data_IF_880245228804
#
_entry.id   IF_880245228804
#
_cell.length_a   1.000
_cell.length_b   1.000
_cell.length_c   1.000
_cell.angle_alpha   90.00
_cell.angle_beta   90.00
_cell.angle_gamma   90.00
#
_symmetry.space_group_name_H-M   'P 1'
#
loop_
_entity.id
_entity.type
_entity.pdbx_description
1 polymer ?
#
# COMPACT_ATOMS: atom_id res chain seq x y z
N UNK A 1 3.22 3.10 -16.95
CA UNK A 1 3.69 2.69 -15.65
C UNK A 1 3.47 3.55 -14.44
N UNK A 2 3.37 2.87 -13.52
CA UNK A 2 2.63 4.18 -12.13
C UNK A 2 3.58 4.12 -11.53
N UNK A 3 4.39 5.58 -11.84
CA UNK A 3 5.88 5.84 -11.40
C UNK A 3 5.06 6.87 -10.03
N UNK A 4 5.40 6.31 -8.60
CA UNK A 4 4.88 6.29 -7.56
C UNK A 4 6.19 7.29 -7.69
N UNK A 5 6.65 8.88 -8.16
CA UNK A 5 7.73 9.91 -7.97
C UNK A 5 6.93 10.78 -6.82
N UNK A 6 7.04 10.14 -5.83
CA UNK A 6 7.10 10.81 -4.40
C UNK A 6 8.12 11.73 -3.92
N UNK A 7 9.62 11.48 -4.96
CA UNK A 7 10.87 12.14 -4.77
C UNK A 7 11.03 14.10 -4.68
N UNK A 8 9.62 14.39 -5.38
CA UNK A 8 9.53 15.64 -6.37
C UNK A 8 10.17 16.09 -7.06
N UNK A 9 9.80 17.02 -8.02
CA UNK A 9 10.82 17.45 -9.09
C UNK A 9 12.16 18.25 -9.06
N UNK A 10 12.34 18.99 -7.36
CA UNK A 10 13.74 18.99 -7.42
C UNK A 10 14.31 17.95 -6.23
N UNK A 11 13.82 17.12 -6.32
CA UNK A 11 13.75 15.53 -5.28
C UNK A 11 14.10 16.63 -3.86
N UNK A 12 12.61 17.34 -3.41
CA UNK A 12 12.55 17.56 -2.34
C UNK A 12 12.35 16.87 -1.06
N UNK A 13 11.55 15.49 -1.18
CA UNK A 13 11.92 15.00 -0.22
C UNK A 13 13.17 14.34 -0.42
N UNK A 14 13.82 13.61 -1.09
CA UNK A 14 14.88 12.60 -0.79
C UNK A 14 16.28 14.02 0.18
N UNK A 15 16.12 15.08 -0.06
CA UNK A 15 16.63 15.93 1.00
C UNK A 15 16.37 15.81 2.50
N UNK A 16 14.95 15.86 2.38
CA UNK A 16 14.34 15.86 3.57
C UNK A 16 14.45 14.50 4.46
N UNK A 17 14.34 13.95 4.03
CA UNK A 17 14.37 12.39 4.17
C UNK A 17 15.99 12.20 5.18
N UNK A 18 16.82 12.73 4.03
CA UNK A 18 18.20 12.50 4.23
C UNK A 18 18.58 13.45 5.43
N UNK A 19 17.81 14.50 5.41
CA UNK A 19 18.00 15.73 6.56
C UNK A 19 17.95 15.42 7.45
N UNK A 20 16.19 14.33 7.65
CA UNK A 20 15.74 13.82 9.41
C UNK A 20 16.86 12.78 9.34
N UNK A 21 17.04 11.83 9.23
CA UNK A 21 18.18 11.02 9.42
C UNK A 21 19.97 11.63 9.76
N UNK A 22 19.90 12.61 9.54
CA UNK A 22 21.00 13.29 10.12
C UNK A 22 21.49 14.35 11.27
N UNK A 23 19.29 14.21 11.78
CA UNK A 23 19.11 15.47 12.93
C UNK A 23 18.85 16.49 12.49
N UNK A 24 19.03 16.79 10.85
CA UNK A 24 18.91 18.22 11.01
C UNK A 24 17.43 18.93 10.35
N UNK A 25 16.46 18.20 9.88
CA UNK A 25 15.64 18.57 9.65
C UNK A 25 14.41 17.66 10.72
N UNK A 26 13.74 18.41 11.62
CA UNK A 26 12.55 18.15 12.26
C UNK A 26 11.53 17.24 11.66
N UNK A 27 10.57 16.12 12.31
CA UNK A 27 9.75 15.17 11.58
C UNK A 27 8.71 16.15 11.22
N UNK A 28 8.37 17.45 12.03
CA UNK A 28 7.31 18.22 11.72
C UNK A 28 7.73 18.85 10.39
N UNK A 29 8.88 19.28 10.21
CA UNK A 29 9.49 19.74 8.22
C UNK A 29 9.43 18.66 7.01
N UNK A 30 9.73 17.41 7.62
CA UNK A 30 10.03 16.42 6.91
C UNK A 30 8.29 16.21 6.49
N UNK A 31 7.33 16.03 7.43
CA UNK A 31 5.99 16.06 6.90
C UNK A 31 4.96 17.42 6.19
N UNK A 32 5.56 18.49 6.41
CA UNK A 32 5.22 19.89 5.56
C UNK A 32 5.79 19.61 4.24
N UNK A 33 6.63 19.07 4.32
CA UNK A 33 7.51 18.83 2.46
C UNK A 33 6.64 17.46 2.12
N UNK A 34 6.48 16.46 2.61
CA UNK A 34 5.65 15.76 2.38
C UNK A 34 4.01 15.86 1.74
N UNK A 35 3.22 16.86 2.50
CA UNK A 35 2.25 17.42 2.39
C UNK A 35 1.99 18.23 1.30
N UNK A 36 2.96 18.97 0.85
CA UNK A 36 3.54 20.02 -0.12
C UNK A 36 3.28 19.76 -1.33
N UNK A 37 4.43 17.93 -1.10
CA UNK A 37 4.46 17.39 -2.54
C UNK A 37 2.83 16.87 -2.81
N UNK A 38 2.78 16.24 -2.02
CA UNK A 38 0.88 15.72 -2.46
C UNK A 38 0.08 16.55 -3.08
N UNK A 39 0.32 17.74 -2.10
CA UNK A 39 -1.22 18.73 -2.81
C UNK A 39 -0.87 18.89 -3.77
N UNK A 40 0.54 19.82 -4.25
CA UNK A 40 1.29 19.78 -5.91
C UNK A 40 0.09 18.86 -7.07
N UNK A 41 1.18 17.46 -6.52
CA UNK A 41 0.75 16.20 -7.20
C UNK A 41 -0.83 16.43 -7.75
N UNK A 42 -1.86 16.37 -6.40
CA UNK A 42 -3.04 16.00 -6.75
C UNK A 42 -4.11 17.19 -7.46
N UNK A 43 -3.53 18.97 -7.41
CA UNK A 43 -4.00 19.94 -8.14
C UNK A 43 -3.05 19.74 -9.63
N UNK A 44 -2.38 19.12 -9.82
CA UNK A 44 -1.70 18.66 -11.17
C UNK A 44 -2.80 17.85 -11.76
N UNK A 45 -3.19 17.10 -10.81
CA UNK A 45 -3.90 15.52 -11.77
C UNK A 45 -5.38 16.62 -11.94
N UNK A 46 -6.03 17.22 -10.75
CA UNK A 46 -7.24 17.54 -11.17
C UNK A 46 -7.42 18.46 -12.43
N UNK A 47 -5.90 19.67 -12.32
CA UNK A 47 -5.64 20.31 -13.39
C UNK A 47 -5.95 19.59 -14.88
N UNK A 48 -5.05 18.54 -14.97
CA UNK A 48 -5.33 17.57 -16.06
C UNK A 48 -6.46 16.61 -16.84
N UNK A 49 -7.47 16.99 -15.95
CA UNK A 49 -8.70 16.48 -15.92
C UNK A 49 -9.36 15.32 -15.38
N UNK A 50 -8.59 14.81 -14.53
CA UNK A 50 -8.46 13.52 -13.51
C UNK A 50 -10.25 14.05 -12.69
N UNK A 51 -11.04 13.01 -13.04
CA UNK A 51 -12.61 13.42 -11.81
C UNK A 51 -12.29 12.07 -10.42
N UNK A 52 -11.49 11.75 -10.86
CA UNK A 52 -11.12 10.54 -9.60
C UNK A 52 -9.52 10.93 -9.38
N UNK A 53 -8.80 11.38 -8.27
CA UNK A 53 -7.25 11.36 -8.02
C UNK A 53 -7.22 10.37 -6.92
N UNK A 54 -5.92 9.69 -7.67
CA UNK A 54 -5.49 8.68 -6.46
C UNK A 54 -4.67 9.48 -5.62
N UNK A 55 -5.10 8.88 -4.40
CA UNK A 55 -4.20 9.22 -2.77
C UNK A 55 -3.79 7.97 -2.62
N UNK A 56 -3.06 8.13 -1.09
CA UNK A 56 -2.19 6.91 -0.90
C UNK A 56 -1.17 6.62 -1.53
N UNK A 57 -0.42 7.41 -3.17
CA UNK A 57 0.56 7.07 -3.52
C UNK A 57 1.60 7.59 -2.98
N UNK A 58 2.07 8.65 -1.88
CA UNK A 58 3.24 8.73 -1.32
C UNK A 58 3.65 7.82 -0.29
N UNK A 59 4.81 7.51 -0.57
CA UNK A 59 5.44 6.85 0.45
C UNK A 59 6.85 7.74 0.96
N UNK A 60 7.60 8.15 2.00
CA UNK A 60 8.69 8.07 2.28
C UNK A 60 9.59 7.02 2.08
N UNK A 61 9.02 5.89 2.09
CA UNK A 61 10.70 4.92 1.68
C UNK A 61 9.80 4.18 0.42
N UNK A 62 8.65 3.21 0.98
CA UNK A 62 8.09 2.39 -0.06
C UNK A 62 6.95 2.02 -0.07
N UNK A 63 5.73 1.69 -0.44
CA UNK A 63 4.05 1.54 -0.50
C UNK A 63 4.09 0.12 0.03
N UNK A 64 5.14 -1.24 -0.07
CA UNK A 64 4.95 -2.14 0.53
C UNK A 64 5.65 -1.93 1.63
N UNK A 65 6.17 -1.33 2.57
CA UNK A 65 6.25 -1.00 3.85
C UNK A 65 5.46 -0.56 4.46
N UNK A 66 4.65 0.79 3.82
CA UNK A 66 3.42 1.75 3.95
C UNK A 66 1.91 0.40 4.16
N UNK A 67 2.22 -0.56 3.58
CA UNK A 67 1.14 -1.37 3.17
C UNK A 67 1.47 -2.28 5.00
N UNK A 68 2.77 -2.99 5.25
CA UNK A 68 2.89 -3.41 6.37
C UNK A 68 2.69 -3.01 7.79
N UNK A 69 2.70 -1.22 7.84
CA UNK A 69 2.01 -0.32 8.75
C UNK A 69 0.85 -0.26 9.00
N UNK A 70 -0.04 -0.26 7.82
CA UNK A 70 -1.58 -0.03 7.72
C UNK A 70 -1.69 -1.59 8.59
N UNK A 71 -1.00 -2.90 8.05
CA UNK A 71 -1.34 -3.92 8.63
C UNK A 71 -0.78 -4.40 10.22
N UNK A 72 0.05 -3.64 10.70
CA UNK A 72 0.28 -3.98 11.90
C UNK A 72 1.59 -4.88 11.67
N UNK A 73 1.84 -4.90 11.03
CA UNK A 73 2.71 -6.37 10.26
C UNK A 73 4.03 -6.05 10.59
N UNK A 74 4.49 -4.67 11.21
CA UNK A 74 6.16 -4.97 11.47
C UNK A 74 6.77 -5.67 12.17
N UNK A 75 8.41 -6.19 11.37
CA UNK A 75 9.15 -7.49 12.29
C UNK A 75 8.82 -7.03 14.10
N UNK A 76 9.02 -7.60 15.18
CA UNK A 76 8.76 -7.23 16.16
C UNK A 76 10.45 -7.00 16.65
N UNK A 77 11.33 -6.64 16.00
CA UNK A 77 12.81 -6.26 16.52
C UNK A 77 12.61 -4.69 16.22
N UNK A 78 11.59 -3.81 15.66
CA UNK A 78 11.27 -2.45 15.75
C UNK A 78 10.56 -1.87 17.04
N UNK A 79 9.51 -2.96 17.79
CA UNK A 79 8.44 -2.81 18.83
C UNK A 79 9.50 -1.80 19.70
N UNK A 80 10.29 -2.23 20.03
CA UNK A 80 10.97 -1.22 21.18
C UNK A 80 11.09 0.27 20.24
N UNK A 81 10.91 0.71 19.27
CA UNK A 81 10.92 2.10 18.68
C UNK A 81 10.29 2.68 18.95
N UNK A 82 9.24 3.61 19.73
CA UNK A 82 7.81 3.93 20.07
C UNK A 82 7.33 5.20 19.14
N UNK A 83 8.77 6.23 18.25
CA UNK A 83 8.37 6.88 17.98
C UNK A 83 7.70 6.17 16.29
N UNK A 84 6.50 6.62 15.96
CA UNK A 84 6.26 6.02 14.37
C UNK A 84 6.85 6.10 13.59
N UNK A 85 7.55 7.40 13.03
CA UNK A 85 8.35 7.64 11.88
C UNK A 85 9.70 7.27 12.16
N UNK A 86 10.29 7.07 13.58
CA UNK A 86 11.59 6.60 13.76
C UNK A 86 11.44 5.16 13.39
N UNK A 87 10.21 4.09 13.68
CA UNK A 87 10.11 2.89 13.91
C UNK A 87 10.08 2.18 12.04
N UNK A 88 9.42 3.35 11.52
CA UNK A 88 9.02 3.14 10.04
C UNK A 88 10.42 3.18 9.26
N UNK A 89 11.58 4.27 9.79
CA UNK A 89 12.85 3.88 9.16
C UNK A 89 13.64 2.85 9.66
N UNK A 90 13.41 2.48 11.22
CA UNK A 90 14.58 1.49 11.99
C UNK A 90 13.77 0.14 11.12
N UNK A 91 12.58 0.12 10.59
CA UNK A 91 12.22 -0.89 9.41
C UNK A 91 13.16 -1.04 8.54
N UNK A 92 12.86 0.42 7.65
CA UNK A 92 13.43 0.36 6.44
C UNK A 92 14.97 0.45 6.31
N UNK A 93 15.92 0.58 7.43
CA UNK A 93 17.09 1.33 7.19
C UNK A 93 17.97 0.82 8.07
N UNK A 94 17.18 0.17 9.35
CA UNK A 94 17.65 -0.54 10.36
C UNK A 94 18.50 0.84 11.20
N UNK A 95 18.86 0.42 12.27
CA UNK A 95 20.01 1.06 13.21
C UNK A 95 20.96 0.59 13.40
N UNK A 96 21.77 0.83 14.29
CA UNK A 96 22.87 0.26 15.14
C UNK A 96 22.67 -1.78 15.37
N UNK A 97 21.18 -1.21 15.84
CA UNK A 97 20.59 -2.31 16.83
C UNK A 97 19.98 -3.51 16.44
N UNK A 98 19.50 -2.58 15.19
CA UNK A 98 18.40 -3.10 14.69
C UNK A 98 18.71 -3.23 13.00
N UNK A 99 18.57 -4.83 13.00
CA UNK A 99 19.06 -4.84 11.22
C UNK A 99 17.17 -4.85 10.26
N UNK A 100 17.53 -3.81 9.25
CA UNK A 100 16.94 -3.65 8.31
C UNK A 100 15.81 -4.79 7.52
N UNK A 101 14.87 -4.37 7.42
CA UNK A 101 14.29 -5.26 6.09
C UNK A 101 15.22 -5.89 4.98
N UNK A 102 15.10 -6.89 4.41
CA UNK A 102 15.29 -7.13 3.21
C UNK A 102 14.92 -6.34 1.90
N UNK A 103 15.77 -5.68 0.82
CA UNK A 103 14.95 -4.88 -0.18
C UNK A 103 15.69 -5.91 -1.50
N UNK A 104 14.50 -5.98 -1.98
CA UNK A 104 14.51 -6.56 -3.53
C UNK A 104 13.80 -5.86 -4.32
N UNK A 105 13.75 -6.15 -5.85
CA UNK A 105 12.80 -5.39 -7.00
C UNK A 105 11.48 -5.72 -6.92
N UNK A 106 11.07 -4.23 -7.20
CA UNK A 106 9.59 -4.37 -7.34
C UNK A 106 9.54 -5.13 -8.54
N UNK A 107 8.87 -6.41 -9.07
CA UNK A 107 8.66 -6.47 -10.33
C UNK A 107 10.10 -6.72 -11.41
N UNK A 108 9.50 -6.56 -12.28
CA UNK A 108 10.99 -5.90 -13.60
C UNK A 108 11.22 -5.17 -13.65
N UNK A 109 10.76 -4.18 -12.51
CA UNK A 109 10.95 -2.67 -12.48
C UNK A 109 12.48 -2.68 -12.02
N UNK A 110 13.13 -0.80 -12.36
CA UNK A 110 14.14 -0.30 -11.41
C UNK A 110 13.58 -0.27 -10.01
N UNK A 111 12.50 0.07 -9.37
CA UNK A 111 12.18 0.15 -8.15
C UNK A 111 12.54 -1.35 -7.20
N UNK A 112 12.59 -1.02 -5.99
CA UNK A 112 12.51 -1.40 -5.15
C UNK A 112 11.78 -1.67 -3.70
N UNK A 113 11.56 -2.51 -3.11
CA UNK A 113 10.47 -2.16 -2.13
C UNK A 113 11.32 -3.34 -0.70
N UNK A 114 10.92 -2.76 0.52
CA UNK A 114 11.53 -3.91 1.40
C UNK A 114 10.26 -4.81 2.02
N UNK A 115 11.28 -5.81 2.26
CA UNK A 115 9.71 -6.85 1.71
C UNK A 115 9.89 -7.76 3.53
N UNK A 116 8.36 -7.82 3.38
CA UNK A 116 8.03 -8.04 5.22
C UNK A 116 7.67 -9.30 5.63
N UNK A 117 8.67 -9.19 6.65
CA UNK A 117 8.71 -10.94 7.12
C UNK A 117 7.50 -11.28 7.89
N UNK A 118 6.52 -12.35 7.84
CA UNK A 118 5.42 -12.99 8.25
C UNK A 118 6.25 -14.26 9.33
N UNK A 119 5.81 -14.21 10.26
CA UNK A 119 6.01 -15.22 11.18
C UNK A 119 5.08 -16.01 11.65
N UNK A 120 4.69 -17.21 12.13
CA UNK A 120 2.99 -17.65 12.70
C UNK A 120 2.73 -17.05 13.96
N UNK A 121 3.74 -17.01 14.71
CA UNK A 121 2.81 -14.91 15.18
C UNK A 121 2.83 -13.72 15.10
N UNK A 122 2.80 -13.25 13.82
CA UNK A 122 2.38 -12.52 13.05
C UNK A 122 0.74 -12.13 13.45
N UNK A 123 0.02 -11.08 13.37
CA UNK A 123 -1.15 -10.52 14.21
C UNK A 123 -1.38 -9.33 12.81
N UNK A 124 -2.47 -9.24 12.32
CA UNK A 124 -2.42 -8.63 11.69
C UNK A 124 -4.15 -7.59 11.79
N UNK A 125 -3.65 -6.10 12.09
CA UNK A 125 -4.45 -5.52 12.50
C UNK A 125 -4.53 -4.17 12.02
N UNK A 126 -5.53 -3.48 11.66
CA UNK A 126 -6.00 -2.29 10.54
C UNK A 126 -5.10 -1.18 11.43
N UNK A 127 -3.81 -0.01 10.74
CA UNK A 127 -3.42 0.61 11.09
C UNK A 127 -4.11 1.79 9.94
N UNK A 128 -5.19 2.52 9.44
CA UNK A 128 -5.91 3.30 8.75
C UNK A 128 -5.43 4.58 9.03
N UNK A 129 -4.73 5.12 9.58
CA UNK A 129 -4.53 6.78 10.00
C UNK A 129 -4.04 7.40 8.75
N UNK A 130 -2.47 6.80 8.21
CA UNK A 130 -2.24 7.06 6.96
C UNK A 130 -2.96 7.30 6.17
N UNK A 131 -3.52 6.75 5.18
CA UNK A 131 -4.86 6.70 4.21
C UNK A 131 -6.17 7.66 4.56
N UNK A 132 -6.20 7.32 5.84
CA UNK A 132 -7.66 8.44 6.39
C UNK A 132 -7.08 10.20 6.25
N UNK A 133 -5.97 10.24 6.66
CA UNK A 133 -5.31 11.55 6.72
C UNK A 133 -5.18 12.19 5.42
N UNK A 134 -4.73 11.55 4.65
CA UNK A 134 -4.39 11.62 2.91
C UNK A 134 -6.11 11.61 2.04
N UNK A 135 -6.91 11.23 2.70
CA UNK A 135 -8.05 11.29 2.13
C UNK A 135 -8.83 12.46 2.74
N UNK A 136 -9.25 12.79 3.53
CA UNK A 136 -9.40 14.05 4.58
C UNK A 136 -8.77 15.06 3.94
N UNK A 137 -7.03 15.19 3.77
CA UNK A 137 -6.54 16.45 3.11
C UNK A 137 -7.05 16.55 1.73
N UNK A 138 -7.26 15.31 0.94
CA UNK A 138 -7.83 15.89 -0.59
C UNK A 138 -9.32 16.20 -0.77
N UNK A 139 -10.02 15.69 0.23
CA UNK A 139 -11.23 16.15 0.67
C UNK A 139 -11.26 17.69 1.07
N UNK A 140 -10.43 18.29 1.92
CA UNK A 140 -10.98 19.59 2.54
C UNK A 140 -9.89 20.68 0.74
N UNK A 141 -9.31 19.89 -0.04
CA UNK A 141 -9.15 20.82 -0.70
C UNK A 141 -10.05 20.79 -2.55
N UNK A 142 -11.36 20.33 -2.07
CA UNK A 142 -11.97 19.71 -2.96
C UNK A 142 -11.91 18.71 -3.79
N UNK A 143 -10.82 18.14 -3.68
CA UNK A 143 -10.58 16.80 -4.35
C UNK A 143 -11.13 15.58 -4.40
N UNK A 144 -12.03 15.12 -5.14
CA UNK A 144 -12.55 13.49 -5.46
C UNK A 144 -11.32 11.82 -5.08
N UNK A 145 -11.03 11.74 -3.87
CA UNK A 145 -10.28 11.24 -3.21
C UNK A 145 -10.60 9.57 -4.14
N UNK A 146 -9.35 8.97 -4.57
CA UNK A 146 -9.88 7.92 -4.32
C UNK A 146 -8.23 6.78 -3.73
N UNK A 147 -8.46 6.27 -2.51
CA UNK A 147 -7.16 5.61 -2.38
C UNK A 147 -6.56 4.60 -3.17
N UNK A 148 -5.45 4.62 -3.24
CA UNK A 148 -4.88 3.37 -3.55
C UNK A 148 -4.00 2.35 -2.75
N UNK A 149 -4.46 1.15 -2.59
CA UNK A 149 -4.01 0.02 -1.44
C UNK A 149 -3.35 -0.95 -2.41
N UNK A 150 -2.06 -1.16 -1.50
CA UNK A 150 -1.45 -2.50 -1.96
C UNK A 150 -2.68 -3.80 -1.56
N UNK A 151 -3.53 -4.55 -2.72
CA UNK A 151 -4.36 -5.82 -2.15
C UNK A 151 -3.55 -6.56 -1.86
N UNK A 152 -4.97 -7.58 -0.72
CA UNK A 152 -4.24 -8.62 0.04
C UNK A 152 -3.57 -9.75 -0.31
N UNK A 153 -3.70 -9.87 -1.51
CA UNK A 153 -2.87 -11.42 -2.48
C UNK A 153 -1.20 -10.93 -2.93
N UNK A 154 -1.49 -9.42 -3.25
CA UNK A 154 -0.15 -9.43 -3.78
C UNK A 154 0.57 -8.85 -2.42
N UNK A 155 0.03 -8.28 -1.23
CA UNK A 155 0.79 -8.13 -0.41
C UNK A 155 1.33 -9.35 0.39
N UNK A 156 0.68 -10.59 0.48
CA UNK A 156 1.41 -11.78 1.15
C UNK A 156 2.16 -12.23 -0.01
N UNK A 157 1.58 -12.04 -1.30
CA UNK A 157 3.12 -13.34 -2.32
C UNK A 157 4.08 -12.12 -2.33
N UNK A 158 4.41 -10.78 -1.90
CA UNK A 158 5.38 -10.48 -1.67
C UNK A 158 6.42 -10.27 -0.12
N UNK A 159 5.38 -11.03 0.60
CA UNK A 159 6.41 -11.09 2.38
C UNK A 159 7.00 -12.38 2.03
N UNK A 160 8.00 -12.29 2.77
CA UNK A 160 8.90 -13.67 3.22
C UNK A 160 8.65 -14.39 4.41
N UNK A 161 8.67 -15.74 4.64
CA UNK A 161 8.34 -16.24 5.74
C UNK A 161 9.72 -16.38 6.44
N UNK A 162 9.22 -16.10 7.75
CA UNK A 162 10.58 -16.07 8.73
C UNK A 162 10.27 -17.40 10.03
N UNK A 163 10.92 -17.69 10.66
CA UNK A 163 11.08 -18.32 11.82
C UNK A 163 10.28 -19.92 11.70
N UNK A 164 10.24 -20.55 10.65
CA UNK A 164 9.98 -21.58 10.21
C UNK A 164 8.23 -21.73 9.66
N UNK A 165 8.20 -20.36 9.69
CA UNK A 165 6.65 -20.26 8.95
C UNK A 165 6.27 -20.38 8.31
N UNK A 166 4.92 -20.95 7.51
CA UNK A 166 4.54 -21.30 5.96
C UNK A 166 4.31 -20.32 4.81
N UNK A 167 4.35 -19.99 3.76
CA UNK A 167 4.39 -19.26 2.78
C UNK A 167 3.69 -18.61 3.19
N UNK A 168 3.36 -16.69 3.30
CA UNK A 168 2.94 -15.90 3.75
C UNK A 168 1.39 -15.87 3.30
N UNK A 169 1.11 -16.79 1.84
CA UNK A 169 -0.17 -16.66 0.94
C UNK A 169 -1.22 -17.31 1.64
N UNK A 170 -0.49 -18.56 3.14
CA UNK A 170 -1.54 -19.08 3.53
C UNK A 170 -2.32 -18.42 4.36
N UNK A 171 -1.66 -17.16 4.83
CA UNK A 171 -2.29 -15.89 5.88
C UNK A 171 -3.03 -15.26 5.34
N UNK A 172 -3.95 -15.44 4.12
CA UNK A 172 -4.98 -14.57 3.49
C UNK A 172 -6.24 -14.45 4.51
N UNK A 173 -6.77 -15.57 5.47
CA UNK A 173 -7.72 -15.64 6.26
C UNK A 173 -7.39 -14.34 7.03
N UNK A 174 -6.72 -14.23 7.29
CA UNK A 174 -6.55 -13.80 8.75
C UNK A 174 -5.93 -12.06 8.48
N UNK A 175 -5.70 -11.73 7.18
CA UNK A 175 -5.20 -10.36 6.90
C UNK A 175 -6.64 -9.79 6.00
N UNK A 176 -7.45 -10.34 5.40
CA UNK A 176 -8.97 -10.27 4.99
C UNK A 176 -9.59 -8.83 5.58
N UNK A 177 -9.73 -9.57 7.11
CA UNK A 177 -10.66 -8.52 8.25
C UNK A 177 -10.00 -7.07 8.04
N UNK A 178 -8.71 -7.10 7.88
CA UNK A 178 -8.45 -5.84 8.28
C UNK A 178 -8.93 -4.91 7.09
N UNK A 179 -8.89 -5.41 5.62
CA UNK A 179 -9.57 -4.85 4.48
C UNK A 179 -11.01 -4.97 4.70
N UNK A 180 -11.64 -5.64 5.18
CA UNK A 180 -13.30 -5.48 5.62
C UNK A 180 -13.59 -4.02 6.35
N UNK A 181 -12.54 -3.96 7.42
CA UNK A 181 -12.64 -2.95 8.54
C UNK A 181 -11.85 -1.66 8.05
N UNK A 182 -11.19 -1.68 6.62
CA UNK A 182 -10.78 -0.39 5.82
C UNK A 182 -11.71 0.04 5.43
N UNK A 183 -12.58 -0.80 4.58
CA UNK A 183 -13.83 -0.23 3.37
C UNK A 183 -14.81 0.21 4.07
N UNK A 184 -15.36 -0.01 5.68
CA UNK A 184 -15.61 0.57 6.49
C UNK A 184 -15.27 2.05 6.55
N UNK A 185 -14.15 2.27 6.94
CA UNK A 185 -13.67 3.54 7.55
C UNK A 185 -13.64 4.32 5.98
N UNK A 186 -13.15 3.79 5.11
CA UNK A 186 -13.15 4.94 4.05
C UNK A 186 -14.76 4.97 3.35
N UNK A 187 -15.98 4.28 3.53
CA UNK A 187 -17.17 4.88 3.58
C UNK A 187 -17.54 5.65 4.66
N UNK A 188 -17.20 5.56 5.73
CA UNK A 188 -17.44 6.95 6.74
C UNK A 188 -16.47 7.87 6.49
N UNK A 189 -15.37 8.03 5.54
CA UNK A 189 -14.52 8.92 5.08
C UNK A 189 -15.14 9.88 3.67
N UNK A 190 -16.13 9.49 3.50
CA UNK A 190 -16.63 9.46 2.46
C UNK A 190 -16.24 9.74 0.92
N UNK A 191 -15.26 8.44 0.86
CA UNK A 191 -14.72 7.67 -0.15
C UNK A 191 -15.72 7.01 -1.24
N UNK A 192 -15.69 7.33 -2.53
CA UNK A 192 -16.49 6.78 -3.35
C UNK A 192 -16.04 5.33 -4.15
N UNK A 193 -14.86 5.42 -4.31
CA UNK A 193 -14.08 4.47 -5.11
C UNK A 193 -12.87 4.19 -3.96
N UNK A 194 -12.29 2.79 -3.98
CA UNK A 194 -10.96 2.25 -3.79
C UNK A 194 -10.06 1.40 -5.19
N UNK A 195 -9.40 1.96 -5.18
CA UNK A 195 -8.42 0.92 -5.79
C UNK A 195 -7.39 -0.16 -5.29
N UNK A 196 -7.53 -1.60 -5.56
CA UNK A 196 -6.50 -1.93 -5.26
C UNK A 196 -5.62 -2.58 -6.11
N UNK A 197 -4.58 -2.63 -5.99
CA UNK A 197 -3.36 -2.93 -6.80
C UNK A 197 -2.72 -4.21 -6.58
N UNK A 198 -3.37 -5.34 -7.69
CA UNK A 198 -2.76 -6.63 -7.48
C UNK A 198 -1.39 -7.15 -8.42
N UNK A 199 -0.90 -6.46 -8.96
CA UNK A 199 0.57 -7.12 -9.98
C UNK A 199 0.97 -7.94 -9.77
N UNK A 200 0.63 -9.25 -8.11
CA UNK A 200 1.13 -10.21 -8.53
C UNK A 200 0.64 -11.21 -9.35
N UNK A 201 -0.64 -10.77 -9.54
CA UNK A 201 -1.99 -11.73 -10.28
C UNK A 201 -1.43 -11.94 -12.02
N UNK A 202 -0.03 -10.93 -12.69
CA UNK A 202 0.45 -11.16 -13.76
C UNK A 202 1.67 -11.99 -13.46
N UNK A 203 1.75 -12.50 -12.40
CA UNK A 203 2.83 -13.47 -13.01
C UNK A 203 2.83 -14.89 -12.14
N UNK A 204 3.52 -15.89 -12.36
CA UNK A 204 3.67 -17.43 -11.93
C UNK A 204 4.40 -17.37 -10.34
N UNK A 205 4.13 -16.14 -9.62
CA UNK A 205 5.22 -16.32 -8.77
C UNK A 205 4.64 -17.84 -7.68
N UNK A 206 3.25 -17.64 -7.41
CA UNK A 206 2.80 -18.91 -6.51
C UNK A 206 1.47 -18.98 -7.36
N UNK A 207 1.52 -20.60 -6.97
CA UNK A 207 0.04 -21.74 -8.37
C UNK A 207 -1.21 -21.09 -7.74
N UNK A 208 -2.50 -21.26 -7.62
CA UNK A 208 -3.63 -21.05 -7.96
C UNK A 208 -4.10 -19.43 -7.05
N UNK A 209 -3.56 -18.67 -7.61
CA UNK A 209 -3.46 -17.14 -7.16
C UNK A 209 -5.03 -16.84 -8.07
N UNK A 210 -5.26 -16.97 -9.60
CA UNK A 210 -6.23 -16.60 -9.77
C UNK A 210 -7.41 -16.75 -8.97
N UNK A 211 -7.96 -18.30 -8.62
CA UNK A 211 -8.70 -18.64 -7.45
C UNK A 211 -8.96 -17.93 -6.51
N UNK A 212 -7.61 -17.85 -5.81
CA UNK A 212 -7.78 -17.19 -4.21
C UNK A 212 -7.56 -15.48 -4.54
N UNK A 213 -7.44 -15.19 -5.58
CA UNK A 213 -8.08 -13.82 -5.86
C UNK A 213 -9.52 -13.63 -6.16
N UNK A 214 -10.28 -14.64 -6.80
CA UNK A 214 -11.69 -14.75 -6.96
C UNK A 214 -12.36 -14.90 -5.43
N UNK A 215 -11.19 -15.32 -4.31
CA UNK A 215 -12.88 -15.49 -3.65
C UNK A 215 -12.22 -14.53 -2.44
N UNK A 216 -11.05 -14.22 -2.59
CA UNK A 216 -11.24 -12.80 -1.76
C UNK A 216 -11.74 -12.00 -2.29
N UNK A 217 -11.50 -11.49 -3.39
CA UNK A 217 -12.48 -10.03 -4.15
C UNK A 217 -13.90 -9.94 -3.95
N UNK A 218 -14.57 -12.12 -4.34
CA UNK A 218 -15.92 -12.07 -4.21
C UNK A 218 -16.24 -11.66 -2.66
N UNK A 219 -15.69 -12.17 -1.65
CA UNK A 219 -15.66 -11.48 -0.48
C UNK A 219 -15.70 -10.27 -0.17
N UNK A 220 -14.51 -8.89 -0.37
CA UNK A 220 -14.56 -8.55 -0.65
C UNK A 220 -15.94 -7.23 -1.05
N UNK A 221 -16.08 -7.47 -2.53
CA UNK A 221 -17.31 -6.57 -2.81
C UNK A 221 -18.57 -7.37 -2.39
N UNK A 222 -18.63 -8.48 -1.18
CA UNK A 222 -20.09 -8.86 -0.95
C UNK A 222 -20.30 -7.99 0.50
N UNK A 223 -19.59 -7.23 1.32
CA UNK A 223 -19.47 -6.61 2.10
C UNK A 223 -20.60 -5.03 2.12
N UNK A 224 -21.19 -4.99 2.87
CA UNK A 224 -22.80 -4.39 2.83
C UNK A 224 -22.42 -3.18 3.26
N UNK A 225 -21.30 -2.12 3.26
CA UNK A 225 -20.88 -1.01 3.41
C UNK A 225 -19.54 -1.16 2.96
N UNK A 226 -19.27 -0.76 1.69
CA UNK A 226 -17.87 -0.06 0.93
C UNK A 226 -18.05 0.39 -0.19
N UNK A 227 -17.11 1.22 -0.64
CA UNK A 227 -16.93 2.17 -1.80
C UNK A 227 -17.07 1.12 -2.68
N UNK A 228 -17.09 1.27 -4.48
CA UNK A 228 -16.90 0.85 -5.24
C UNK A 228 -15.01 0.16 -5.75
N UNK A 229 -15.24 -1.07 -5.97
CA UNK A 229 -14.01 -1.27 -5.87
C UNK A 229 -13.41 -1.38 -7.53
N UNK A 230 -12.66 -0.79 -7.60
CA UNK A 230 -10.95 -0.93 -8.74
C UNK A 230 -10.26 -2.04 -8.31
N UNK A 231 -9.75 -2.98 -9.09
CA UNK A 231 -8.84 -3.67 -9.01
C UNK A 231 -7.71 -3.34 -10.47
N UNK A 232 -6.64 -2.85 -9.97
CA UNK A 232 -5.49 -3.17 -11.00
C UNK A 232 -4.35 -4.05 -10.68
N UNK A 233 -4.54 -4.69 -12.11
CA UNK A 233 -3.06 -5.73 -12.19
C UNK A 233 -1.96 -5.08 -12.90
N UNK A 234 -2.00 -4.20 -13.87
CA UNK A 234 -0.94 -3.51 -14.60
C UNK A 234 0.66 -4.51 -14.98
N UNK A 235 1.32 -3.96 -15.11
CA UNK A 235 2.86 -5.02 -15.53
C UNK A 235 2.62 -6.35 -16.93
N UNK A 236 1.21 -6.65 -17.14
CA UNK A 236 1.05 -7.62 -17.95
C UNK A 236 -0.45 -8.34 -18.31
N UNK A 237 -0.42 -9.30 -18.68
CA UNK A 237 -2.12 -9.89 -19.01
C UNK A 237 -1.92 -10.18 -17.58
N UNK A 238 -3.62 -10.46 -16.92
CA UNK A 238 -3.74 -11.60 -16.04
C UNK A 238 -4.23 -13.11 -16.29
N UNK A 239 -4.75 -13.10 -17.76
CA UNK A 239 -4.90 -14.53 -17.68
C UNK A 239 -6.00 -14.94 -17.19
N UNK A 240 -5.95 -15.96 -16.69
CA UNK A 240 -6.57 -16.53 -15.81
C UNK A 240 -7.62 -15.66 -14.55
N UNK A 241 -7.13 -15.12 -14.06
CA UNK A 241 -7.44 -14.09 -13.22
C UNK A 241 -8.50 -12.80 -13.41
N UNK A 242 -8.29 -12.60 -14.88
CA UNK A 242 -9.31 -11.56 -15.54
C UNK A 242 -11.11 -12.04 -15.50
N UNK A 243 -11.10 -13.56 -15.31
CA UNK A 243 -12.33 -14.17 -15.74
C UNK A 243 -12.52 -14.50 -14.18
N UNK A 244 -11.72 -14.60 -13.33
CA UNK A 244 -11.95 -14.82 -11.44
C UNK A 244 -12.65 -13.44 -11.23
N UNK A 245 -12.04 -12.35 -11.30
CA UNK A 245 -12.11 -11.03 -10.70
C UNK A 245 -13.68 -10.60 -11.30
N UNK A 246 -13.91 -10.86 -12.74
CA UNK A 246 -14.71 -10.80 -13.26
C UNK A 246 -16.55 -11.39 -12.69
N UNK A 247 -16.06 -12.38 -11.90
CA UNK A 247 -17.60 -12.62 -11.48
C UNK A 247 -17.41 -12.64 -9.73
N UNK A 248 -17.00 -11.80 -9.35
CA UNK A 248 -16.63 -11.65 -7.73
C UNK A 248 -17.65 -10.27 -7.83
N UNK A 249 -18.16 -9.30 -8.77
CA UNK A 249 -19.27 -7.54 -8.30
C UNK A 249 -18.25 -7.17 -7.88
N UNK A 250 -17.25 -7.15 -7.96
CA UNK A 250 -16.05 -5.63 -8.05
C UNK A 250 -16.32 -4.55 -9.12
N UNK A 251 -16.46 -3.78 -8.71
CA UNK A 251 -17.46 -2.59 -10.28
C UNK A 251 -16.30 -2.62 -11.56
N UNK A 252 -14.95 -2.58 -10.80
CA UNK A 252 -13.68 -2.38 -12.43
C UNK A 252 -12.89 -3.11 -12.05
N UNK A 253 -11.94 -3.77 -12.81
CA UNK A 253 -10.82 -4.30 -13.51
C UNK A 253 -10.01 -3.41 -14.07
N UNK A 254 -8.82 -3.01 -14.13
CA UNK A 254 -7.84 -2.13 -14.76
C UNK A 254 -6.48 -3.21 -15.05
N UNK A 255 -6.83 -3.49 -16.69
CA UNK A 255 -5.48 -3.70 -17.32
C UNK A 255 -4.74 -3.20 -17.80
N UNK A 256 -3.59 -3.22 -17.43
CA UNK A 256 -2.67 -2.20 -18.37
C UNK A 256 -2.20 -3.22 -19.90
N UNK A 257 -3.05 -3.05 -20.93
CA UNK A 257 -2.95 -2.99 -22.38
C UNK A 257 -1.34 -2.51 -22.79
#
# INVERSE_FOLDING_TARGET
>A
MCIRDSIGPGRELKRAVEGYWAGRVPAADLHTVAADLRRQTWTELVAAGLDSVPVNTFSFYDHVLDTAVMLDALPPRVAGVTDPLDRYFAAARGTTEIAPLEMTKWFDTNYHYLVPEISAATTFRLRPEKILAEVAAAHALGIPARPVVLGPVTFLTLCKAVDGAPHPITRIDDVVPAYFELLDHLVDAGVEWVQFDEPSLVTDAVEGLPELAGAVYGRLASASRRPAILVATYFGDPGAALGELARTGVELSLIHI
#
